data_IF_470150292197
#
_entry.id   IF_470150292197
#
_cell.length_a   1.000
_cell.length_b   1.000
_cell.length_c   1.000
_cell.angle_alpha   90.00
_cell.angle_beta   90.00
_cell.angle_gamma   90.00
#
_symmetry.space_group_name_H-M   'P 1'
#
loop_
_entity.id
_entity.type
_entity.pdbx_description
1 polymer ?
#
# COMPACT_ATOMS: atom_id res chain seq x y z
N UNK A 1 3.38 12.04 6.18
CA UNK A 1 2.70 10.68 6.70
C UNK A 1 3.90 9.23 6.40
N UNK A 2 4.59 8.32 7.09
CA UNK A 2 5.29 7.80 6.92
C UNK A 2 4.67 6.35 7.76
N UNK A 3 4.67 5.47 6.88
CA UNK A 3 4.15 3.71 6.88
C UNK A 3 5.50 2.86 7.21
N UNK A 4 4.98 1.89 8.44
CA UNK A 4 6.34 0.64 8.33
C UNK A 4 5.33 -0.87 8.51
N UNK A 5 4.17 -0.79 8.04
CA UNK A 5 3.38 -1.89 7.48
C UNK A 5 3.81 -3.03 7.31
N UNK A 6 4.59 -4.36 7.68
CA UNK A 6 5.06 -5.31 6.81
C UNK A 6 4.24 -5.54 5.51
N UNK A 7 4.65 -4.74 3.98
CA UNK A 7 4.14 -5.39 3.64
C UNK A 7 4.31 -6.91 3.33
N UNK A 8 3.59 -7.91 3.18
CA UNK A 8 3.28 -9.21 2.47
C UNK A 8 3.57 -9.27 1.02
N UNK A 9 4.88 -9.01 0.33
CA UNK A 9 5.42 -9.73 -0.90
C UNK A 9 5.84 -11.00 -0.99
N UNK A 10 4.86 -11.84 -2.26
CA UNK A 10 5.37 -12.95 -2.89
C UNK A 10 6.82 -12.86 -2.97
N UNK A 11 7.76 -13.34 -2.14
CA UNK A 11 8.98 -13.60 -3.02
C UNK A 11 9.85 -13.97 -4.11
N UNK A 12 9.51 -12.86 -5.03
CA UNK A 12 10.30 -12.56 -6.37
C UNK A 12 11.26 -11.20 -6.11
N UNK A 13 12.21 -11.46 -5.44
CA UNK A 13 13.19 -11.01 -6.05
C UNK A 13 13.29 -9.45 -6.94
N UNK A 14 13.59 -8.13 -5.96
CA UNK A 14 14.49 -6.95 -6.40
C UNK A 14 13.73 -5.67 -5.89
N UNK A 15 12.55 -5.15 -5.54
CA UNK A 15 12.86 -3.89 -5.16
C UNK A 15 11.90 -3.74 -3.62
N UNK A 16 12.88 -3.42 -2.87
CA UNK A 16 12.18 -3.12 -1.30
C UNK A 16 11.12 -1.86 -1.60
N UNK A 17 10.37 -2.43 -2.05
CA UNK A 17 9.11 -0.71 -2.54
C UNK A 17 7.72 -1.59 -2.53
N UNK A 18 6.91 -0.66 -2.61
CA UNK A 18 5.78 -0.74 -3.30
C UNK A 18 4.83 -1.40 -4.55
N UNK A 19 4.18 -2.34 -4.85
CA UNK A 19 3.95 -3.07 -6.32
C UNK A 19 3.40 -1.58 -6.92
N UNK A 20 3.56 -1.73 -7.98
CA UNK A 20 3.58 -0.91 -9.28
C UNK A 20 2.37 0.09 -9.41
N UNK A 21 0.76 -0.92 -9.02
CA UNK A 21 -0.48 -0.74 -8.71
C UNK A 21 -1.00 0.31 -7.50
N UNK A 22 -0.14 0.09 -6.36
CA UNK A 22 0.01 1.06 -5.11
C UNK A 22 0.32 1.89 -5.57
N UNK A 23 1.55 2.30 -6.10
CA UNK A 23 2.14 3.50 -6.43
C UNK A 23 1.64 4.43 -7.38
N UNK A 24 1.02 3.59 -8.33
CA UNK A 24 -0.37 4.95 -9.19
C UNK A 24 -1.24 4.75 -8.56
N UNK A 25 -2.17 4.21 -7.85
CA UNK A 25 -2.87 4.34 -7.17
C UNK A 25 -3.12 5.52 -6.14
N UNK A 26 -1.57 5.26 -5.15
CA UNK A 26 -0.85 6.51 -4.53
C UNK A 26 -0.99 7.67 -4.87
N UNK A 27 -0.58 8.13 -6.37
CA UNK A 27 -0.37 9.33 -7.05
C UNK A 27 -1.40 9.92 -7.86
N UNK A 28 -2.69 8.96 -8.27
CA UNK A 28 -4.04 9.79 -8.47
C UNK A 28 -4.76 10.31 -7.37
N UNK A 29 -4.00 9.62 -5.67
CA UNK A 29 -4.78 10.33 -4.95
C UNK A 29 -4.58 12.04 -4.07
N UNK A 30 -5.27 12.99 -5.07
CA UNK A 30 -5.01 14.19 -4.85
C UNK A 30 -4.22 14.25 -5.22
N UNK A 31 -3.52 14.56 -6.55
CA UNK A 31 -2.11 14.67 -7.18
C UNK A 31 -1.39 15.92 -6.83
N UNK A 32 -2.48 16.81 -6.83
CA UNK A 32 -1.51 18.07 -6.08
C UNK A 32 -1.11 18.37 -4.72
N UNK A 33 -2.11 17.61 -4.24
CA UNK A 33 -1.60 17.60 -2.50
C UNK A 33 -0.53 16.68 -1.95
N UNK A 34 -0.85 15.41 -2.51
CA UNK A 34 0.17 14.16 -2.14
C UNK A 34 1.00 13.88 -3.19
N UNK A 35 2.26 13.45 -2.28
CA UNK A 35 3.78 13.20 -3.03
C UNK A 35 4.51 11.90 -2.38
N UNK A 36 4.79 11.12 -3.21
CA UNK A 36 5.90 10.30 -2.58
C UNK A 36 7.02 10.66 -2.61
N UNK A 37 7.67 10.61 -1.76
CA UNK A 37 9.03 10.79 -1.30
C UNK A 37 10.20 9.91 -1.27
N UNK A 38 11.11 10.07 -2.23
CA UNK A 38 12.22 9.37 -2.05
C UNK A 38 13.19 10.08 -2.43
N UNK A 39 14.38 9.32 -1.76
CA UNK A 39 14.23 7.64 -0.72
C UNK A 39 13.35 7.85 0.35
N UNK A 40 12.32 6.75 0.87
CA UNK A 40 12.07 6.98 1.90
C UNK A 40 12.65 7.24 3.14
N UNK A 41 12.04 8.01 4.13
CA UNK A 41 12.41 8.39 5.16
C UNK A 41 12.95 6.81 6.08
N UNK A 42 14.44 6.80 6.78
CA UNK A 42 14.49 5.85 7.46
C UNK A 42 14.00 5.07 8.24
N UNK A 43 13.80 4.00 8.64
CA UNK A 43 12.74 3.17 9.05
C UNK A 43 11.94 2.86 8.95
N UNK A 44 11.13 3.68 7.36
CA UNK A 44 10.00 3.64 6.53
C UNK A 44 10.52 2.72 5.26
N UNK A 45 9.45 2.09 4.70
CA UNK A 45 9.33 1.73 3.61
C UNK A 45 8.21 2.66 2.77
N UNK A 46 7.59 3.67 3.20
CA UNK A 46 7.15 4.73 2.23
C UNK A 46 6.94 5.70 3.20
N UNK A 47 7.40 6.27 2.13
CA UNK A 47 7.41 8.41 3.19
C UNK A 47 6.19 9.13 1.88
N UNK A 48 5.36 10.21 2.43
CA UNK A 48 4.20 10.51 1.70
C UNK A 48 4.91 12.04 2.22
N UNK A 49 4.38 12.65 1.68
CA UNK A 49 4.59 14.11 1.62
C UNK A 49 3.11 15.02 1.18
N UNK A 50 2.41 15.65 2.44
CA UNK A 50 1.06 16.79 2.09
C UNK A 50 1.25 17.93 2.45
N UNK A 51 0.92 18.36 1.14
CA UNK A 51 0.68 19.96 1.44
C UNK A 51 -1.13 20.28 1.63
N UNK A 52 -1.40 20.53 2.49
CA UNK A 52 -2.45 20.75 3.18
C UNK A 52 -3.25 22.22 2.35
N UNK A 53 -2.10 23.00 2.16
CA UNK A 53 -2.78 24.13 0.99
C UNK A 53 -3.21 24.08 -0.04
N UNK A 54 -2.83 22.50 -0.70
CA UNK A 54 -3.29 22.08 -1.68
C UNK A 54 -4.45 21.35 -1.92
N UNK A 55 -5.19 21.32 -1.05
CA UNK A 55 -6.10 20.51 -0.67
C UNK A 55 -7.36 21.02 -1.23
N UNK A 56 -8.24 21.00 -2.12
CA UNK A 56 -9.23 21.21 -2.60
C UNK A 56 -10.09 21.49 -1.42
N UNK A 57 -10.99 22.62 -1.50
CA UNK A 57 -12.03 23.02 -0.50
C UNK A 57 -13.38 22.38 -0.57
N UNK A 58 -14.42 22.47 0.44
CA UNK A 58 -15.73 21.36 -0.14
C UNK A 58 -15.99 20.03 -0.36
N UNK A 59 -16.90 19.70 -1.02
CA UNK A 59 -16.52 18.29 -0.76
C UNK A 59 -15.44 17.72 -1.42
N UNK A 60 -14.74 18.38 -2.76
CA UNK A 60 -13.63 17.42 -3.27
C UNK A 60 -12.55 17.61 -2.30
N UNK A 61 -12.36 18.35 -1.28
CA UNK A 61 -11.70 18.21 -0.23
C UNK A 61 -12.10 17.40 0.57
N UNK A 62 -13.34 17.06 0.92
CA UNK A 62 -13.76 16.26 1.74
C UNK A 62 -13.22 14.84 1.25
N UNK A 63 -13.60 14.40 0.43
CA UNK A 63 -13.18 13.45 -0.54
C UNK A 63 -11.52 12.93 -0.62
N UNK A 64 -10.83 13.75 -0.58
CA UNK A 64 -9.49 14.14 -0.88
C UNK A 64 -9.18 13.34 0.61
N UNK A 65 -9.57 14.12 1.46
CA UNK A 65 -9.11 13.80 2.92
C UNK A 65 -9.52 12.59 3.44
N UNK A 66 -10.64 11.76 3.06
CA UNK A 66 -11.32 10.18 3.14
C UNK A 66 -10.20 9.11 1.96
N UNK A 67 -9.75 9.64 0.91
CA UNK A 67 -8.72 8.95 0.63
C UNK A 67 -7.56 8.77 1.03
N UNK A 68 -6.80 10.27 1.82
CA UNK A 68 -5.46 10.00 2.06
C UNK A 68 -5.69 9.48 3.25
N UNK A 69 -6.72 9.51 3.98
CA UNK A 69 -6.72 8.60 5.28
C UNK A 69 -7.31 7.20 5.11
N UNK A 70 -7.45 6.87 4.10
CA UNK A 70 -7.33 5.48 3.91
C UNK A 70 -6.52 4.82 2.48
N UNK A 71 -5.24 5.30 2.92
CA UNK A 71 -4.40 4.92 2.27
C UNK A 71 -3.39 3.75 2.72
N UNK A 72 -3.55 3.52 4.17
CA UNK A 72 -2.66 2.18 4.40
C UNK A 72 -3.79 0.85 3.93
N UNK A 73 -5.51 0.82 3.74
CA UNK A 73 -6.43 0.18 3.30
C UNK A 73 -5.85 0.17 1.93
N UNK A 74 -5.94 1.29 0.78
CA UNK A 74 -5.46 1.12 -0.24
C UNK A 74 -4.43 0.44 -0.44
N UNK A 75 -3.06 0.56 0.28
CA UNK A 75 -2.06 -0.11 0.18
C UNK A 75 -2.18 -1.60 0.36
N UNK A 76 -2.82 -2.50 1.32
CA UNK A 76 -3.09 -3.58 1.53
C UNK A 76 -4.07 -4.12 0.82
N UNK A 77 -4.81 -3.46 0.35
CA UNK A 77 -6.01 -4.18 -0.54
C UNK A 77 -5.29 -4.51 -2.13
N UNK A 78 -4.68 -3.07 -2.39
CA UNK A 78 -4.00 -3.83 -3.94
C UNK A 78 -2.55 -4.78 -3.45
N UNK A 79 -2.08 -4.83 -2.41
CA UNK A 79 -1.50 -5.95 -2.68
C UNK A 79 -1.97 -7.47 -2.48
N UNK A 80 -2.88 -7.65 -1.44
CA UNK A 80 -4.27 -8.15 -1.65
C UNK A 80 -4.72 -8.69 -3.05
N UNK A 81 -5.00 -7.46 -3.62
CA UNK A 81 -5.33 -8.18 -5.34
C UNK A 81 -4.59 -8.38 -6.45
N UNK A 82 -2.96 -8.39 -6.00
CA UNK A 82 -2.06 -8.20 -6.99
C UNK A 82 -1.74 -9.94 -6.14
N UNK A 83 -1.87 -10.55 -4.81
CA UNK A 83 -1.52 -11.97 -4.58
C UNK A 83 -2.28 -12.39 -5.13
N UNK A 84 -3.82 -12.19 -5.38
CA UNK A 84 -4.89 -12.84 -5.72
C UNK A 84 -4.82 -12.96 -7.34
N UNK A 85 -4.30 -11.98 -7.72
CA UNK A 85 -3.96 -12.24 -9.56
C UNK A 85 -3.07 -13.00 -9.85
N UNK A 86 -2.04 -13.34 -9.02
CA UNK A 86 -0.91 -13.87 -9.39
C UNK A 86 -0.78 -15.15 -8.80
N UNK A 87 -2.42 -15.67 -8.78
CA UNK A 87 -2.30 -16.84 -7.80
C UNK A 87 -2.50 -18.11 -9.15
N UNK A 88 -1.22 -19.26 -9.49
CA UNK A 88 -1.41 -19.55 -10.31
C UNK A 88 -1.99 -21.12 -10.28
N UNK A 89 -2.78 -22.14 -10.44
CA UNK A 89 -3.16 -22.96 -9.86
C UNK A 89 -1.97 -24.56 -9.81
N UNK A 90 -0.86 -24.05 -10.43
CA UNK A 90 0.12 -24.84 -10.59
C UNK A 90 1.33 -24.61 -9.47
N UNK A 91 0.97 -23.61 -8.52
CA UNK A 91 1.58 -23.74 -7.19
C UNK A 91 0.73 -24.61 -5.81
N UNK A 92 -0.31 -25.01 -6.73
CA UNK A 92 -1.11 -25.93 -5.99
C UNK A 92 -0.97 -27.61 -6.14
N UNK A 93 -0.15 -27.96 -6.79
CA UNK A 93 0.24 -29.25 -7.56
C UNK A 93 1.68 -29.87 -6.22
N UNK A 94 2.15 -28.62 -5.86
CA UNK A 94 3.82 -29.39 -5.21
C UNK A 94 3.22 -29.48 -4.10
N UNK A 95 2.97 -30.41 -3.16
CA UNK A 95 2.26 -30.88 -1.79
C UNK A 95 2.82 -30.25 -0.63
N UNK A 96 2.92 -29.23 -0.44
CA UNK A 96 3.34 -28.19 0.63
C UNK A 96 2.37 -26.77 0.87
N UNK A 97 0.90 -26.97 1.61
CA UNK A 97 0.67 -25.61 1.31
C UNK A 97 1.69 -24.83 1.94
N UNK A 98 2.34 -23.87 1.34
CA UNK A 98 3.05 -22.72 1.77
C UNK A 98 1.87 -21.63 1.65
N UNK A 99 0.70 -22.40 2.63
CA UNK A 99 0.03 -21.44 3.09
C UNK A 99 0.78 -20.04 3.78
N UNK A 100 0.31 -18.71 2.47
CA UNK A 100 0.49 -17.58 3.23
C UNK A 100 -0.11 -17.45 4.49
N UNK A 101 -0.23 -18.10 5.37
CA UNK A 101 -1.25 -17.73 6.52
C UNK A 101 -0.82 -15.73 6.88
N UNK A 102 -2.06 -15.96 6.06
CA UNK A 102 -2.32 -14.33 6.84
C UNK A 102 -3.00 -13.76 8.25
N UNK A 103 -2.11 -14.15 9.51
CA UNK A 103 -1.90 -13.87 10.74
C UNK A 103 -2.27 -12.23 10.20
N UNK A 104 -3.75 -11.89 10.68
CA UNK A 104 -4.10 -10.64 11.09
C UNK A 104 -3.90 -10.21 12.85
N UNK A 105 -3.23 -10.45 13.16
CA UNK A 105 -2.78 -9.88 14.72
C UNK A 105 -3.70 -8.69 15.11
N UNK A 106 -4.43 -8.86 16.01
CA UNK A 106 -5.06 -7.23 16.18
C UNK A 106 -4.16 -7.05 17.50
N UNK A 107 -3.63 -6.14 17.82
CA UNK A 107 -2.89 -5.55 18.56
C UNK A 107 -3.83 -5.37 19.57
N UNK A 108 -3.31 -6.33 21.03
CA UNK A 108 -4.10 -6.04 22.48
C UNK A 108 -3.34 -5.32 22.70
N UNK A 109 -4.30 -3.84 23.63
CA UNK A 109 -3.74 -3.18 24.22
C UNK A 109 -3.01 -3.40 26.07
#
# INVERSE_FOLDING_TARGET
LSISTPIPSRGTLGSKGLCPYTIQKLQDICPAALKIVEPAREGYELTLRLNIAQIPQGKDGTKAIKEIAAIESVILSSQLKEMLRNFSPEDASQGACNQSNLLIIPESL
#
